data_IF_238040876017
#
_entry.id   IF_238040876017
#
_cell.length_a   1.000
_cell.length_b   1.000
_cell.length_c   1.000
_cell.angle_alpha   90.00
_cell.angle_beta   90.00
_cell.angle_gamma   90.00
#
_symmetry.space_group_name_H-M   'P 1'
#
loop_
_entity.id
_entity.type
_entity.pdbx_description
1 polymer ?
#
# COMPACT_ATOMS: atom_id res chain seq x y z
N UNK A 1 6.42 12.34 -4.14
CA UNK A 1 5.62 11.51 -4.06
C UNK A 1 5.62 10.68 -2.30
N UNK A 2 4.29 10.54 -2.04
CA UNK A 2 4.11 10.13 -0.77
C UNK A 2 3.91 8.12 -1.41
N UNK A 3 3.97 6.91 -1.45
CA UNK A 3 3.42 6.31 -1.43
C UNK A 3 3.02 5.28 -0.14
N UNK A 4 1.90 5.08 -0.13
CA UNK A 4 1.27 3.99 0.91
C UNK A 4 1.09 2.37 0.74
N UNK A 5 1.53 1.52 1.10
CA UNK A 5 1.86 0.41 0.61
C UNK A 5 1.57 -0.69 1.69
N UNK A 6 0.73 -1.56 1.90
CA UNK A 6 -0.08 -2.76 2.91
C UNK A 6 0.12 -4.10 2.14
N UNK A 7 1.06 -4.83 2.63
CA UNK A 7 1.17 -6.46 2.06
C UNK A 7 -0.81 -6.84 2.14
N UNK A 8 -1.00 -7.58 1.37
CA UNK A 8 -1.90 -8.28 0.90
C UNK A 8 -2.01 -9.73 1.88
N UNK A 9 -3.22 -9.50 2.58
CA UNK A 9 -3.36 -11.22 3.13
C UNK A 9 -2.07 -11.67 3.53
N UNK A 10 -1.68 -10.72 4.51
CA UNK A 10 -0.46 -10.31 5.94
C UNK A 10 -0.60 -11.46 7.13
N UNK A 11 -1.91 -10.93 7.40
CA UNK A 11 -2.82 -12.09 8.67
C UNK A 11 -3.39 -13.27 8.59
N UNK A 12 -3.29 -13.70 7.41
CA UNK A 12 -2.98 -14.81 6.70
C UNK A 12 -1.42 -15.90 7.08
N UNK A 13 -1.15 -14.76 6.76
CA UNK A 13 0.84 -15.35 6.48
C UNK A 13 0.91 -15.76 8.49
N UNK A 14 0.82 -14.83 8.38
CA UNK A 14 0.92 -15.07 10.52
C UNK A 14 -0.17 -16.20 10.95
N UNK A 15 -1.07 -16.21 10.81
CA UNK A 15 -2.41 -17.29 11.33
C UNK A 15 -1.74 -18.30 10.97
N UNK A 16 -1.28 -18.59 9.51
CA UNK A 16 -0.66 -19.92 9.29
C UNK A 16 0.51 -20.46 9.51
N UNK A 17 1.57 -19.62 9.79
CA UNK A 17 2.64 -20.01 9.37
C UNK A 17 3.60 -19.32 10.93
N UNK A 18 3.10 -18.23 11.89
CA UNK A 18 2.84 -17.74 13.31
C UNK A 18 3.71 -16.55 13.01
N UNK A 19 3.61 -15.54 13.89
CA UNK A 19 4.32 -14.09 13.69
C UNK A 19 5.64 -14.37 13.70
N UNK A 20 6.65 -15.29 13.77
CA UNK A 20 8.05 -15.26 13.52
C UNK A 20 8.24 -15.25 11.86
N UNK A 21 7.42 -15.66 11.42
CA UNK A 21 7.53 -16.17 9.91
C UNK A 21 7.11 -14.72 9.30
N UNK A 22 5.85 -13.92 9.76
CA UNK A 22 5.31 -13.07 9.27
C UNK A 22 6.53 -12.03 9.82
N UNK A 23 7.03 -12.30 10.55
CA UNK A 23 8.74 -10.52 11.14
C UNK A 23 9.53 -11.23 9.76
N UNK A 24 9.66 -12.24 9.90
CA UNK A 24 10.99 -12.57 8.35
C UNK A 24 10.66 -12.49 7.17
N UNK A 25 8.97 -12.36 6.97
CA UNK A 25 8.65 -11.48 5.90
C UNK A 25 8.62 -10.04 5.08
N UNK A 26 8.62 -9.11 6.99
CA UNK A 26 8.25 -7.97 6.51
C UNK A 26 9.93 -7.55 6.88
N UNK A 27 10.67 -8.09 7.26
CA UNK A 27 12.22 -7.92 6.83
C UNK A 27 12.77 -7.95 5.43
N UNK A 28 12.40 -9.40 5.10
CA UNK A 28 12.75 -9.23 3.50
C UNK A 28 12.16 -8.11 2.53
N UNK A 29 10.38 -7.95 2.70
CA UNK A 29 9.92 -6.79 2.10
C UNK A 29 10.61 -5.82 2.42
N UNK A 30 11.20 -5.07 3.63
CA UNK A 30 11.71 -3.73 3.37
C UNK A 30 13.26 -3.96 3.08
N UNK A 31 13.95 -4.91 2.54
CA UNK A 31 14.88 -5.24 1.65
C UNK A 31 14.60 -5.35 0.05
N UNK A 32 13.27 -5.50 -0.18
CA UNK A 32 12.79 -5.45 -1.09
C UNK A 32 12.37 -4.31 -1.95
N UNK A 33 11.98 -3.32 -0.92
CA UNK A 33 11.53 -2.01 -1.15
C UNK A 33 13.01 -0.96 -1.03
N UNK A 34 13.75 -1.48 -0.17
CA UNK A 34 15.13 -0.61 -0.27
C UNK A 34 15.89 -0.50 -1.55
N UNK A 35 15.72 -1.69 -2.13
CA UNK A 35 16.18 -2.15 -3.35
C UNK A 35 15.42 -1.30 -4.62
N UNK A 36 14.34 -1.37 -5.01
CA UNK A 36 13.58 -0.83 -5.43
C UNK A 36 13.03 0.70 -5.79
N UNK A 37 13.61 1.44 -4.66
CA UNK A 37 13.35 2.77 -4.83
C UNK A 37 15.01 3.68 -5.13
N UNK A 38 15.11 4.52 -5.03
CA UNK A 38 16.48 5.55 -5.49
C UNK A 38 17.13 6.19 -4.13
N UNK A 39 18.24 5.93 -4.06
CA UNK A 39 19.44 7.05 -3.15
C UNK A 39 19.02 8.12 -3.49
N UNK A 40 18.43 8.83 -1.85
CA UNK A 40 17.87 9.99 -1.30
C UNK A 40 16.18 9.48 -1.01
N UNK A 41 15.53 8.20 -1.37
CA UNK A 41 14.48 8.26 -1.19
C UNK A 41 14.41 7.51 0.43
N UNK A 42 12.75 7.74 0.88
CA UNK A 42 12.81 7.25 2.28
C UNK A 42 12.12 6.47 2.65
N UNK A 43 12.53 4.92 3.11
CA UNK A 43 11.11 3.97 3.36
C UNK A 43 10.69 4.27 5.04
N UNK A 44 9.79 4.44 5.37
CA UNK A 44 9.02 3.95 6.80
C UNK A 44 8.72 2.33 6.71
N UNK A 45 8.79 1.84 8.08
CA UNK A 45 7.32 0.82 8.37
C UNK A 45 6.92 1.73 9.52
N UNK A 46 5.35 1.22 8.92
CA UNK A 46 4.65 2.19 9.60
C UNK A 46 3.50 1.69 10.51
N UNK A 47 3.48 0.33 11.09
CA UNK A 47 3.17 -0.13 11.66
C UNK A 47 2.96 -1.78 10.92
N UNK A 48 2.74 -2.42 11.65
CA UNK A 48 1.84 -3.93 11.39
C UNK A 48 2.40 -4.59 9.37
N UNK A 49 1.91 -4.64 8.51
CA UNK A 49 1.88 -4.92 7.27
C UNK A 49 2.24 -3.78 6.84
N UNK A 50 2.27 -2.07 7.30
CA UNK A 50 2.43 -0.49 6.22
C UNK A 50 3.52 -0.41 6.62
N UNK A 51 3.65 0.01 4.81
CA UNK A 51 5.00 0.83 4.69
C UNK A 51 4.70 2.12 4.13
N UNK A 52 5.28 3.02 4.24
CA UNK A 52 5.46 4.33 3.62
C UNK A 52 6.90 4.90 2.88
N UNK A 53 6.68 5.29 1.28
CA UNK A 53 7.83 5.61 1.06
C UNK A 53 7.63 6.81 0.40
N UNK A 54 8.56 7.82 0.81
CA UNK A 54 8.73 9.31 0.32
C UNK A 54 10.28 9.24 -0.65
N UNK A 55 9.17 9.76 -1.68
CA UNK A 55 9.99 9.81 -3.31
C UNK A 55 10.19 11.08 -3.90
N UNK A 56 11.42 11.43 -4.08
CA UNK A 56 11.44 13.03 -4.80
C UNK A 56 11.01 12.93 -6.14
N UNK A 57 10.34 11.74 -6.77
CA UNK A 57 9.43 11.66 -8.01
C UNK A 57 8.35 12.36 -7.88
N UNK A 58 8.32 13.22 -8.81
CA UNK A 58 6.56 14.07 -8.92
C UNK A 58 5.80 13.88 -10.05
N UNK A 59 6.06 12.95 -10.67
CA UNK A 59 5.51 13.08 -12.31
C UNK A 59 4.68 11.80 -12.55
N UNK A 60 3.96 11.49 -13.11
CA UNK A 60 2.80 10.59 -12.70
C UNK A 60 3.30 9.65 -13.57
N UNK A 61 3.75 9.44 -14.74
CA UNK A 61 4.70 8.48 -15.39
C UNK A 61 5.74 7.97 -14.44
N UNK A 62 6.67 8.19 -14.44
CA UNK A 62 8.33 7.74 -13.50
C UNK A 62 7.06 7.22 -11.72
N UNK A 63 6.12 7.52 -11.23
CA UNK A 63 5.71 7.50 -10.37
C UNK A 63 4.57 5.96 -11.06
N UNK A 64 4.09 5.74 -11.85
CA UNK A 64 3.68 4.40 -12.32
C UNK A 64 4.90 3.51 -12.73
N UNK A 65 5.95 3.72 -12.72
CA UNK A 65 6.98 3.26 -13.11
C UNK A 65 7.69 2.52 -11.87
N UNK A 66 7.68 3.37 -10.89
CA UNK A 66 8.36 3.27 -9.77
C UNK A 66 7.11 2.12 -9.06
N UNK A 67 6.04 2.34 -8.82
CA UNK A 67 4.74 1.37 -8.38
C UNK A 67 4.85 -0.12 -9.29
N UNK A 68 5.11 -0.55 -10.98
CA UNK A 68 4.61 -1.35 -10.86
C UNK A 68 6.71 -1.73 -10.74
N UNK A 69 7.67 -1.66 -10.29
CA UNK A 69 8.53 -1.86 -10.24
C UNK A 69 8.54 -2.50 -9.06
N UNK A 70 7.72 -1.97 -7.87
CA UNK A 70 7.63 -2.42 -6.57
C UNK A 70 6.92 -3.61 -6.52
N UNK A 71 5.35 -3.37 -7.49
CA UNK A 71 4.47 -4.75 -7.72
C UNK A 71 5.66 -6.47 -8.05
N UNK A 72 6.21 -5.92 -9.20
CA UNK A 72 7.17 -7.01 -9.59
C UNK A 72 8.06 -7.57 -8.79
N UNK A 73 8.92 -6.75 -7.91
CA UNK A 73 9.95 -7.05 -6.79
C UNK A 73 9.00 -7.69 -6.16
N UNK A 74 8.03 -6.85 -5.31
CA UNK A 74 7.39 -7.99 -4.12
C UNK A 74 7.06 -9.39 -4.59
N UNK A 75 6.39 -9.88 -5.60
CA UNK A 75 5.57 -10.74 -6.35
C UNK A 75 6.56 -12.01 -6.31
N UNK A 76 8.27 -11.43 -6.53
CA UNK A 76 9.05 -12.41 -6.62
C UNK A 76 8.89 -13.50 -5.60
N UNK A 77 8.89 -14.93 -5.39
CA UNK A 77 9.14 -16.06 -4.19
C UNK A 77 9.99 -15.69 -3.52
N UNK A 78 9.60 -16.29 -2.38
CA UNK A 78 10.24 -15.69 -1.16
C UNK A 78 10.18 -17.13 -0.13
N UNK A 79 11.57 -17.63 0.18
CA UNK A 79 11.51 -18.96 0.88
C UNK A 79 11.45 -18.53 2.28
N UNK A 80 10.41 -19.05 2.99
CA UNK A 80 10.46 -18.77 4.44
C UNK A 80 10.61 -20.27 5.46
N UNK A 81 11.15 -20.60 6.42
CA UNK A 81 11.29 -22.08 7.09
C UNK A 81 10.96 -23.04 5.79
N UNK A 82 11.56 -23.12 4.77
CA UNK A 82 11.61 -24.10 3.21
C UNK A 82 10.30 -24.08 2.93
N UNK A 83 9.61 -22.90 2.79
CA UNK A 83 8.29 -23.12 2.31
C UNK A 83 8.10 -22.10 1.78
N UNK A 84 7.90 -22.03 0.40
CA UNK A 84 7.97 -20.74 -0.62
C UNK A 84 6.53 -20.06 -0.60
N UNK A 85 6.41 -18.47 -0.38
CA UNK A 85 5.60 -17.71 -0.16
C UNK A 85 4.98 -16.71 -0.66
N UNK A 86 4.10 -16.94 -1.50
CA UNK A 86 3.27 -16.10 -2.84
C UNK A 86 3.09 -14.62 -1.96
N UNK A 87 4.00 -13.24 -1.98
CA UNK A 87 3.41 -12.37 -1.47
C UNK A 87 3.03 -11.29 -2.62
N UNK A 88 1.96 -10.66 -2.04
CA UNK A 88 1.73 -8.98 -2.54
C UNK A 88 1.49 -7.59 -2.28
N UNK A 89 1.30 -6.59 -2.65
CA UNK A 89 1.55 -5.51 -2.34
C UNK A 89 0.52 -4.80 -2.77
N UNK A 90 -0.39 -3.57 -2.13
CA UNK A 90 -0.88 -2.88 -2.55
C UNK A 90 -0.29 -1.55 -2.12
N UNK A 91 -0.48 -0.63 -3.03
CA UNK A 91 -0.12 0.71 -3.19
C UNK A 91 -0.82 2.07 -3.50
N UNK A 92 -0.82 3.13 -2.96
CA UNK A 92 -1.55 4.06 -2.87
C UNK A 92 -0.30 4.96 -3.27
N UNK A 93 -0.51 6.28 -4.36
CA UNK A 93 0.40 7.03 -4.26
C UNK A 93 -0.65 8.52 -4.43
N UNK A 94 0.56 9.27 -3.43
CA UNK A 94 0.20 11.27 -3.85
C UNK A 94 0.91 11.66 -4.23
N UNK A 95 0.54 12.68 -4.93
CA UNK A 95 1.83 13.74 -5.44
C UNK A 95 1.86 15.29 -4.65
N UNK A 96 3.00 15.51 -4.43
CA UNK A 96 3.02 17.14 -3.78
C UNK A 96 3.55 18.27 -5.35
N UNK A 97 2.53 18.82 -5.20
CA UNK A 97 1.80 19.44 -4.44
C UNK A 97 0.37 19.64 -4.78
N UNK A 98 -0.04 19.19 -5.86
CA UNK A 98 -1.52 18.74 -6.45
C UNK A 98 -2.58 17.81 -5.95
N UNK A 99 -1.70 17.17 -4.90
CA UNK A 99 -2.67 16.75 -4.42
C UNK A 99 -2.55 16.80 -2.32
N UNK A 100 -2.26 17.36 -2.02
CA UNK A 100 -1.54 18.42 -0.73
C UNK A 100 -0.23 19.12 -0.82
N UNK A 101 -0.12 20.04 0.09
CA UNK A 101 0.45 20.72 0.66
C UNK A 101 1.44 20.36 1.50
N UNK A 102 1.19 19.42 2.84
CA UNK A 102 1.62 18.94 3.90
C UNK A 102 1.74 17.84 3.60
N UNK A 103 2.79 16.44 4.71
CA UNK A 103 2.83 15.45 4.53
C UNK A 103 1.51 14.70 5.17
N UNK A 104 0.88 15.22 6.14
CA UNK A 104 -0.46 14.40 6.60
C UNK A 104 -1.48 14.42 5.63
N UNK A 105 -1.82 15.25 4.72
CA UNK A 105 -2.73 15.34 3.49
C UNK A 105 -2.24 13.97 2.97
N UNK A 106 -0.95 14.45 2.26
CA UNK A 106 -0.16 13.00 1.34
C UNK A 106 -0.65 12.36 1.87
N UNK A 107 -0.15 11.64 2.64
CA UNK A 107 0.10 10.55 3.59
C UNK A 107 -1.84 9.73 3.53
N UNK A 108 -2.51 10.86 3.89
CA UNK A 108 -4.41 10.30 3.98
C UNK A 108 -4.65 10.14 2.43
N UNK A 109 -4.31 10.87 1.26
CA UNK A 109 -4.67 10.65 0.11
C UNK A 109 -3.95 9.47 -0.40
N UNK A 110 -2.76 9.20 -0.36
CA UNK A 110 -2.46 8.17 -0.62
C UNK A 110 -2.85 6.60 -0.01
N UNK A 111 -2.80 6.64 1.24
CA UNK A 111 -3.89 5.60 1.60
C UNK A 111 -5.31 5.15 1.54
N UNK A 112 -5.72 6.71 0.99
CA UNK A 112 -7.02 6.30 0.48
C UNK A 112 -6.99 5.78 -1.19
N UNK A 113 -5.96 6.04 -1.57
CA UNK A 113 -5.77 4.88 -3.05
C UNK A 113 -5.39 4.16 -2.38
N UNK A 114 -4.76 3.33 -1.87
CA UNK A 114 -3.95 2.05 -1.57
C UNK A 114 -5.16 1.22 -1.39
N UNK A 115 -6.45 1.68 -0.76
CA UNK A 115 -7.88 1.23 -0.10
C UNK A 115 -8.23 0.90 -1.32
N UNK A 116 -8.58 1.81 -2.43
CA UNK A 116 -9.22 1.61 -3.86
C UNK A 116 -8.05 -0.03 -4.95
N UNK A 117 -6.59 0.13 -4.37
CA UNK A 117 -6.27 -0.77 -4.96
C UNK A 117 -6.51 -2.62 -3.75
N UNK A 118 -6.84 -2.61 -2.91
CA UNK A 118 -6.98 -3.54 -1.67
C UNK A 118 -8.71 -3.71 -2.23
N UNK A 119 -9.68 -2.76 -2.92
CA UNK A 119 -10.68 -3.05 -3.43
C UNK A 119 -10.96 -3.83 -4.97
N UNK A 120 -9.96 -3.22 -5.82
CA UNK A 120 -9.81 -3.77 -6.74
C UNK A 120 -9.18 -5.49 -6.95
N UNK A 121 -9.25 -5.50 -5.69
CA UNK A 121 -8.46 -7.40 -6.51
C UNK A 121 -6.96 -7.29 -5.75
N UNK A 122 -6.15 -6.25 -4.93
CA UNK A 122 -5.04 -6.47 -4.63
C UNK A 122 -3.81 -6.56 -5.59
N UNK A 123 -2.57 -6.45 -5.07
CA UNK A 123 -1.99 -6.69 -6.11
C UNK A 123 -1.82 -5.79 -7.18
N UNK A 124 -2.12 -4.79 -6.98
CA UNK A 124 -1.69 -2.98 -7.74
C UNK A 124 -1.84 -2.45 -7.17
N UNK A 125 -1.34 -1.21 -8.11
CA UNK A 125 -1.08 0.12 -7.75
C UNK A 125 -2.21 1.01 -8.08
N UNK A 126 -2.60 2.29 -7.16
CA UNK A 126 -3.87 3.56 -7.49
C UNK A 126 -3.14 4.86 -7.29
N UNK A 127 -2.71 5.52 -8.00
CA UNK A 127 -2.60 7.25 -8.11
C UNK A 127 -3.32 7.97 -7.26
N UNK A 128 -3.91 8.76 -6.51
CA UNK A 128 -4.86 9.60 -5.80
C UNK A 128 -5.10 10.35 -6.98
N UNK A 129 -6.16 10.86 -7.30
CA UNK A 129 -7.30 11.66 -8.22
C UNK A 129 -8.67 12.22 -7.52
N UNK A 130 -9.22 12.97 -7.24
CA UNK A 130 -10.30 13.87 -7.16
C UNK A 130 -11.68 12.76 -7.04
N UNK A 131 -11.81 12.09 -8.21
CA UNK A 131 -12.64 10.87 -8.12
C UNK A 131 -12.53 9.56 -7.52
N UNK A 132 -11.34 10.15 -6.66
CA UNK A 132 -11.33 8.46 -5.60
C UNK A 132 -12.02 8.91 -4.18
N UNK A 133 -11.58 10.30 -3.85
CA UNK A 133 -12.55 11.30 -2.87
C UNK A 133 -13.96 10.57 -2.69
N UNK A 134 -14.37 11.11 -4.07
CA UNK A 134 -16.25 10.81 -4.06
C UNK A 134 -16.36 9.43 -3.94
N UNK A 135 -16.02 8.81 -4.48
CA UNK A 135 -16.23 7.08 -4.25
C UNK A 135 -16.06 6.47 -2.94
N UNK A 136 -15.07 7.37 -2.10
CA UNK A 136 -14.53 6.47 -0.75
C UNK A 136 -15.75 7.30 0.17
N UNK A 137 -16.29 8.84 -0.08
CA UNK A 137 -17.59 9.35 0.69
C UNK A 137 -19.11 8.27 0.14
N UNK A 138 -19.21 7.80 -1.03
CA UNK A 138 -20.13 7.15 -1.69
C UNK A 138 -20.39 6.06 -0.49
N UNK A 139 -19.09 5.08 -0.64
CA UNK A 139 -19.16 3.68 -0.01
C UNK A 139 -19.42 3.97 1.33
N UNK A 140 -19.11 5.07 2.21
CA UNK A 140 -19.01 5.50 3.87
C UNK A 140 -20.43 5.39 3.79
N UNK A 141 -21.02 6.87 2.93
CA UNK A 141 -22.53 6.56 3.21
C UNK A 141 -23.48 5.50 3.15
N UNK A 142 -23.08 5.01 1.97
CA UNK A 142 -23.43 3.29 2.01
C UNK A 142 -23.34 2.44 3.18
N UNK A 143 -22.43 2.33 4.14
CA UNK A 143 -22.18 2.01 4.91
C UNK A 143 -22.93 2.25 6.37
N UNK A 144 -22.93 3.56 6.52
CA UNK A 144 -24.02 3.84 7.51
C UNK A 144 -25.25 4.18 7.21
N UNK A 145 -25.71 4.03 6.08
CA UNK A 145 -27.36 3.62 6.39
C UNK A 145 -27.42 2.26 6.52
N UNK A 146 -26.75 1.48 5.97
CA UNK A 146 -26.83 0.17 6.13
C UNK A 146 -27.01 -0.13 7.67
N UNK A 147 -26.14 0.51 8.35
CA UNK A 147 -25.61 0.06 9.59
C UNK A 147 -27.42 0.80 10.40
N UNK A 148 -27.66 1.80 10.07
CA UNK A 148 -29.00 2.34 10.42
C UNK A 148 -29.90 1.34 10.32
N UNK A 149 -29.84 0.43 9.04
CA UNK A 149 -31.45 -0.12 8.78
C UNK A 149 -31.09 -1.42 9.56
N UNK A 150 -30.28 -2.18 10.00
CA UNK A 150 -29.72 -3.33 10.56
C UNK A 150 -29.80 -3.13 12.10
N UNK A 151 -29.59 -1.64 12.57
CA UNK A 151 -30.68 -1.36 13.99
C UNK A 151 -31.86 -0.58 14.58
N UNK A 152 -32.82 -0.65 12.94
CA UNK A 152 -33.74 -0.58 13.27
C UNK A 152 -35.02 -1.60 13.31
#
# INVERSE_FOLDING_TARGET
TVLFLDLDEFKIINDTMGHNAGDKLLKIVAKKLIASVREGDTISHWGGDEFTILSKINDIDDNKKLCQRILKEIKKAVQINNKKIDCSVSIGASIYPTDGENIDELIQKADMAMYVSKTKGKDSFTIYDDKINEKMLEKLNLEVEMRKIQNS
#
